data_IF_635193193517
#
_entry.id   IF_635193193517
#
_cell.length_a   1.000
_cell.length_b   1.000
_cell.length_c   1.000
_cell.angle_alpha   90.00
_cell.angle_beta   90.00
_cell.angle_gamma   90.00
#
_symmetry.space_group_name_H-M   'P 1'
#
loop_
_entity.id
_entity.type
_entity.pdbx_description
1 polymer ?
#
# COMPACT_ATOMS: atom_id res chain seq x y z
N UNK A 1 -84.75 -11.22 -2.96
CA UNK A 1 -84.98 -10.45 -2.90
C UNK A 1 -85.04 -9.75 -4.26
N UNK A 2 -85.45 -9.80 -5.33
CA UNK A 2 -85.62 -8.78 -6.54
C UNK A 2 -84.54 -7.47 -6.86
N UNK A 3 -84.35 -6.81 -7.98
CA UNK A 3 -84.68 -6.96 -9.30
C UNK A 3 -83.08 -6.70 -10.15
N UNK A 4 -83.01 -6.65 -10.99
CA UNK A 4 -82.11 -6.13 -12.12
C UNK A 4 -82.81 -5.24 -12.66
N UNK A 5 -82.36 -4.35 -13.14
CA UNK A 5 -82.61 -3.46 -14.39
C UNK A 5 -80.82 -2.87 -15.44
N UNK A 6 -80.92 -3.34 -16.80
CA UNK A 6 -79.94 -2.87 -17.62
C UNK A 6 -80.74 -1.28 -18.30
N UNK A 7 -79.77 -0.55 -18.50
CA UNK A 7 -79.91 -0.23 -19.94
C UNK A 7 -78.76 0.64 -20.74
N UNK A 8 -78.18 0.36 -21.39
CA UNK A 8 -77.54 0.68 -22.81
C UNK A 8 -77.17 2.36 -23.10
N UNK A 9 -76.04 2.51 -23.85
CA UNK A 9 -75.59 3.17 -24.79
C UNK A 9 -75.42 4.65 -24.71
N UNK A 10 -74.31 4.71 -24.88
CA UNK A 10 -73.93 5.71 -26.28
C UNK A 10 -72.24 6.24 -26.16
N UNK A 11 -71.85 5.85 -27.18
CA UNK A 11 -70.98 5.61 -27.70
C UNK A 11 -70.43 7.36 -28.03
N UNK A 12 -69.47 8.26 -27.90
CA UNK A 12 -68.58 9.36 -28.58
C UNK A 12 -67.16 9.28 -28.25
N UNK A 13 -66.73 9.41 -29.64
CA UNK A 13 -65.81 9.22 -29.53
C UNK A 13 -64.92 10.56 -29.77
N UNK A 14 -64.13 10.88 -28.22
CA UNK A 14 -63.86 12.28 -28.76
C UNK A 14 -61.53 11.60 -28.86
N UNK A 15 -61.19 12.48 -30.15
CA UNK A 15 -59.76 12.27 -30.25
C UNK A 15 -59.12 13.10 -29.13
N UNK A 16 -58.71 13.11 -28.26
CA UNK A 16 -57.82 13.70 -27.62
C UNK A 16 -56.10 13.43 -28.13
N UNK A 17 -55.52 14.17 -28.64
CA UNK A 17 -54.42 14.08 -29.01
C UNK A 17 -52.95 14.23 -27.78
N UNK A 18 -53.15 12.85 -27.16
CA UNK A 18 -51.73 12.94 -25.91
C UNK A 18 -50.35 12.86 -26.57
N UNK A 19 -50.02 14.20 -26.52
CA UNK A 19 -48.54 14.70 -26.32
C UNK A 19 -47.32 13.66 -25.31
N UNK A 20 -46.94 12.97 -26.03
CA UNK A 20 -46.25 12.13 -25.46
C UNK A 20 -44.79 12.94 -25.38
N UNK A 21 -44.57 13.10 -23.61
CA UNK A 21 -43.68 14.28 -23.15
C UNK A 21 -42.75 12.65 -23.01
N UNK A 22 -41.65 12.72 -23.51
CA UNK A 22 -41.18 11.31 -23.02
C UNK A 22 -39.92 12.31 -22.01
N UNK A 23 -40.13 12.07 -21.08
CA UNK A 23 -39.18 12.18 -19.94
C UNK A 23 -38.28 11.17 -20.10
N UNK A 24 -36.93 11.65 -20.60
CA UNK A 24 -36.04 10.33 -20.61
C UNK A 24 -35.26 10.77 -18.88
N UNK A 25 -35.51 9.50 -18.34
CA UNK A 25 -35.09 8.98 -17.02
C UNK A 25 -33.50 8.70 -17.80
N UNK A 26 -32.47 9.36 -17.60
CA UNK A 26 -31.30 9.37 -17.41
C UNK A 26 -30.98 8.36 -16.62
N UNK A 27 -31.05 6.87 -16.70
CA UNK A 27 -30.42 5.77 -16.25
C UNK A 27 -28.96 5.92 -15.90
N UNK A 28 -28.27 6.46 -14.87
CA UNK A 28 -26.92 6.36 -14.34
C UNK A 28 -26.91 4.72 -14.96
N UNK A 29 -26.92 3.96 -15.95
CA UNK A 29 -26.04 2.71 -16.29
C UNK A 29 -24.36 3.38 -15.41
N UNK A 30 -24.52 2.36 -14.62
CA UNK A 30 -22.95 1.63 -13.83
C UNK A 30 -22.22 1.65 -14.74
N UNK A 31 -21.42 2.36 -16.02
CA UNK A 31 -20.77 1.54 -16.46
C UNK A 31 -19.88 0.66 -15.12
N UNK A 32 -19.84 -0.45 -15.52
CA UNK A 32 -18.89 -1.48 -14.61
C UNK A 32 -17.46 -1.29 -15.88
N UNK A 33 -16.65 -0.03 -15.70
CA UNK A 33 -15.55 -0.22 -16.28
C UNK A 33 -14.68 -1.27 -16.14
N UNK A 34 -14.85 -2.06 -16.77
CA UNK A 34 -13.34 -3.28 -17.09
C UNK A 34 -13.14 -2.48 -17.65
N UNK A 35 -12.10 -1.18 -17.38
CA UNK A 35 -11.27 -0.86 -18.26
C UNK A 35 -9.91 -1.59 -17.93
N UNK A 36 -9.51 -2.63 -19.13
CA UNK A 36 -8.52 -3.00 -18.67
C UNK A 36 -7.19 -2.23 -18.43
N UNK A 37 -6.51 -2.01 -17.47
CA UNK A 37 -5.87 -1.35 -16.71
C UNK A 37 -4.68 -1.15 -17.72
N UNK A 38 -4.52 0.52 -17.91
CA UNK A 38 -3.09 0.59 -19.13
C UNK A 38 -2.28 0.32 -18.60
N UNK A 39 -1.13 -0.31 -18.94
CA UNK A 39 0.30 -0.32 -18.42
C UNK A 39 1.33 0.42 -18.90
N UNK A 40 1.83 1.48 -17.95
CA UNK A 40 2.78 2.02 -18.49
C UNK A 40 2.43 3.58 -18.43
N UNK A 41 2.04 4.68 -17.64
CA UNK A 41 1.40 6.05 -17.50
C UNK A 41 2.98 6.24 -17.14
N UNK A 42 4.59 5.96 -16.95
CA UNK A 42 5.55 6.40 -17.18
C UNK A 42 6.75 6.15 -17.81
N UNK A 43 7.69 6.72 -17.65
CA UNK A 43 9.09 6.27 -18.37
C UNK A 43 9.34 4.96 -18.07
N UNK A 44 9.37 4.08 -19.05
CA UNK A 44 10.11 2.07 -19.00
C UNK A 44 11.29 2.18 -17.85
N UNK A 45 11.11 1.12 -16.86
CA UNK A 45 11.99 1.11 -16.37
C UNK A 45 11.47 -0.53 -16.06
N UNK A 46 12.89 -1.21 -16.59
CA UNK A 46 12.82 -2.62 -16.76
C UNK A 46 12.63 -3.29 -15.68
N UNK A 47 11.37 -4.49 -15.59
CA UNK A 47 11.68 -5.77 -14.20
C UNK A 47 12.87 -6.49 -14.01
N UNK A 48 13.58 -6.43 -13.02
CA UNK A 48 14.85 -7.36 -12.89
C UNK A 48 14.63 -9.14 -12.35
N UNK A 49 13.16 -8.97 -11.64
CA UNK A 49 12.90 -10.15 -10.89
C UNK A 49 11.79 -10.01 -10.27
N UNK A 50 11.30 -11.42 -10.33
CA UNK A 50 9.93 -11.53 -9.68
C UNK A 50 9.68 -12.86 -8.30
N UNK A 51 8.58 -12.32 -7.49
CA UNK A 51 8.14 -13.59 -6.40
C UNK A 51 7.28 -14.36 -7.08
N UNK A 52 6.97 -15.55 -6.66
CA UNK A 52 6.16 -16.31 -7.13
C UNK A 52 5.13 -15.88 -6.70
N UNK A 53 3.67 -15.97 -7.37
CA UNK A 53 2.45 -15.81 -7.03
C UNK A 53 2.25 -15.84 -5.28
N UNK A 54 1.19 -15.05 -4.56
CA UNK A 54 0.72 -14.91 -3.71
C UNK A 54 -0.02 -16.65 -3.19
N UNK A 55 -0.64 -17.15 -2.76
CA UNK A 55 -1.13 -18.21 -2.50
C UNK A 55 -2.72 -18.26 -3.03
N UNK A 56 -3.26 -16.99 -2.84
CA UNK A 56 -4.70 -16.95 -3.04
C UNK A 56 -5.15 -16.25 -4.20
N UNK A 57 -5.52 -16.84 -4.93
CA UNK A 57 -5.52 -16.96 -6.74
C UNK A 57 -7.21 -15.74 -6.93
N UNK A 58 -7.12 -15.32 -5.54
CA UNK A 58 -8.54 -14.10 -5.86
C UNK A 58 -7.87 -12.84 -6.33
N UNK A 59 -8.56 -12.07 -7.32
CA UNK A 59 -8.00 -10.44 -7.42
C UNK A 59 -7.83 -9.88 -5.78
N UNK A 60 -6.78 -9.19 -6.13
CA UNK A 60 -6.92 -8.08 -4.62
C UNK A 60 -6.28 -9.01 -3.40
N UNK A 61 -5.33 -9.82 -3.67
CA UNK A 61 -4.34 -10.75 -2.57
C UNK A 61 -3.11 -9.93 -2.11
N UNK A 62 -2.40 -10.18 -3.50
CA UNK A 62 -0.93 -9.28 -2.99
C UNK A 62 -1.26 -7.69 -2.79
N UNK A 63 -0.30 -7.50 -2.00
CA UNK A 63 -0.76 -5.99 -1.45
C UNK A 63 0.75 -4.98 -1.46
N UNK A 64 1.17 -5.16 -0.15
CA UNK A 64 2.22 -4.35 0.24
C UNK A 64 3.59 -5.05 0.58
N UNK A 65 4.80 -4.69 0.57
CA UNK A 65 6.36 -5.37 0.72
C UNK A 65 6.59 -4.10 1.74
N UNK A 66 7.68 -4.84 2.31
CA UNK A 66 8.57 -4.26 3.32
C UNK A 66 10.14 -4.84 2.96
N UNK A 67 11.27 -4.41 2.80
CA UNK A 67 12.76 -5.12 3.03
C UNK A 67 13.32 -5.14 4.71
N UNK A 68 14.12 -5.64 4.19
CA UNK A 68 14.76 -5.84 5.63
C UNK A 68 16.03 -6.49 4.96
N UNK A 69 17.46 -5.62 5.18
CA UNK A 69 18.91 -6.04 4.85
C UNK A 69 19.75 -6.29 6.26
N UNK A 70 20.06 -7.09 6.52
CA UNK A 70 21.09 -7.41 7.45
C UNK A 70 22.55 -6.62 7.10
N UNK A 71 22.27 -5.25 7.91
CA UNK A 71 23.49 -3.90 8.10
C UNK A 71 24.74 -4.47 8.23
N UNK A 72 25.33 -5.93 8.30
CA UNK A 72 26.54 -6.26 8.16
C UNK A 72 26.60 -7.03 6.90
N UNK A 73 25.73 -7.98 6.80
CA UNK A 73 26.08 -8.61 5.48
C UNK A 73 24.74 -7.85 3.96
N UNK A 74 25.43 -7.00 3.46
CA UNK A 74 23.76 -6.92 2.32
C UNK A 74 23.70 -7.56 1.33
N UNK A 75 24.34 -8.41 1.59
CA UNK A 75 24.13 -9.82 0.69
C UNK A 75 22.78 -10.79 1.35
N UNK A 76 22.18 -10.83 2.13
CA UNK A 76 21.54 -11.02 3.38
C UNK A 76 20.71 -10.42 3.94
N UNK A 77 19.29 -10.88 3.72
CA UNK A 77 18.18 -9.61 3.89
C UNK A 77 16.49 -10.71 3.36
N UNK A 78 15.46 -10.14 3.93
CA UNK A 78 14.10 -10.76 3.60
C UNK A 78 13.40 -9.67 2.81
N UNK A 79 12.02 -9.79 1.64
CA UNK A 79 11.43 -9.02 1.49
C UNK A 79 10.21 -9.90 2.18
N UNK A 80 9.54 -9.07 2.93
CA UNK A 80 8.11 -9.82 3.30
C UNK A 80 6.90 -9.20 2.58
N UNK A 81 5.79 -10.25 1.96
CA UNK A 81 4.81 -9.33 1.45
C UNK A 81 2.84 -9.67 1.70
N UNK A 82 2.11 -9.03 1.94
CA UNK A 82 1.06 -9.27 2.11
C UNK A 82 0.19 -10.16 1.14
N UNK A 83 -0.74 -11.05 2.15
CA UNK A 83 -1.80 -11.52 0.90
C UNK A 83 -3.14 -11.27 1.95
N UNK A 84 -3.64 -10.14 1.68
CA UNK A 84 -5.11 -9.66 1.71
C UNK A 84 -5.86 -10.55 2.59
N UNK A 85 -6.18 -11.84 1.74
CA UNK A 85 -6.92 -12.67 2.37
C UNK A 85 -6.30 -14.00 3.63
N UNK A 86 -4.92 -14.10 3.34
CA UNK A 86 -4.20 -14.82 3.76
C UNK A 86 -3.16 -14.80 5.34
N UNK A 87 -2.54 -14.46 4.52
CA UNK A 87 -1.29 -13.67 5.42
C UNK A 87 -0.16 -13.06 5.08
N UNK A 88 1.29 -13.29 5.59
CA UNK A 88 2.79 -12.69 5.12
C UNK A 88 3.11 -13.63 4.50
N UNK A 89 4.70 -13.72 3.66
CA UNK A 89 5.20 -14.41 2.77
C UNK A 89 6.30 -13.95 3.08
N UNK A 90 7.43 -14.58 2.85
CA UNK A 90 8.48 -14.07 3.57
C UNK A 90 9.37 -14.82 2.02
N UNK A 91 10.13 -13.53 1.91
CA UNK A 91 10.89 -14.26 0.68
C UNK A 91 12.23 -13.69 1.09
N UNK A 92 13.11 -14.55 0.36
CA UNK A 92 14.71 -13.70 -0.28
C UNK A 92 14.82 -12.49 -0.97
N UNK A 93 15.95 -12.18 -1.08
CA UNK A 93 16.72 -10.73 -2.14
C UNK A 93 16.79 -11.13 -3.05
N UNK A 94 16.32 -12.38 -3.71
CA UNK A 94 16.31 -12.90 -5.63
C UNK A 94 14.66 -12.97 -5.58
N UNK A 95 13.65 -12.95 -4.54
CA UNK A 95 12.52 -13.17 -4.70
C UNK A 95 11.76 -14.73 -4.22
N UNK A 96 12.95 -15.28 -3.85
CA UNK A 96 12.35 -16.87 -3.61
C UNK A 96 12.04 -17.39 -2.25
N UNK A 97 10.63 -17.79 -2.49
CA UNK A 97 9.91 -18.04 -1.42
C UNK A 97 10.50 -18.55 -0.27
N UNK A 98 10.41 -17.89 0.88
CA UNK A 98 11.30 -18.93 1.91
C UNK A 98 10.23 -19.50 3.19
N UNK A 99 9.66 -18.13 3.59
CA UNK A 99 8.11 -18.80 4.62
C UNK A 99 7.07 -18.47 3.88
N UNK A 100 6.01 -19.19 4.48
CA UNK A 100 4.75 -18.40 4.73
C UNK A 100 4.09 -18.46 5.42
N UNK A 101 3.32 -17.39 6.96
CA UNK A 101 2.91 -17.26 7.80
C UNK A 101 1.16 -17.07 7.34
N UNK A 102 0.75 -18.27 8.08
CA UNK A 102 -1.03 -18.03 7.34
C UNK A 102 -1.68 -17.52 8.69
N UNK A 103 -2.74 -16.46 8.31
CA UNK A 103 -3.23 -15.92 9.86
C UNK A 103 -3.75 -14.37 9.19
N UNK A 104 -4.41 -13.72 9.52
CA UNK A 104 -4.52 -12.71 9.57
C UNK A 104 -5.53 -12.29 8.36
N UNK A 105 -5.72 -10.84 8.17
CA UNK A 105 -6.27 -10.17 6.79
C UNK A 105 -5.46 -8.86 6.75
N UNK A 106 -4.07 -8.80 6.80
CA UNK A 106 -2.93 -7.97 6.37
C UNK A 106 -3.54 -6.75 5.25
N UNK A 107 -2.96 -5.87 5.27
CA UNK A 107 -2.96 -4.89 4.27
C UNK A 107 -1.61 -4.43 4.39
N UNK A 108 -1.05 -3.54 4.91
CA UNK A 108 0.23 -3.15 4.80
C UNK A 108 0.78 -3.58 5.83
N UNK A 109 2.25 -4.00 5.43
CA UNK A 109 3.25 -4.28 5.94
C UNK A 109 4.28 -3.51 6.18
N UNK A 110 5.18 -3.12 7.24
CA UNK A 110 6.56 -2.27 7.51
C UNK A 110 7.27 -3.03 9.10
N UNK A 111 8.36 -2.64 8.39
CA UNK A 111 9.64 -3.10 9.70
C UNK A 111 10.80 -2.18 10.06
N UNK A 112 11.43 -2.36 11.11
CA UNK A 112 12.27 -1.80 12.12
C UNK A 112 13.56 -2.46 12.49
N UNK A 113 14.75 -2.21 11.88
CA UNK A 113 15.47 -3.10 12.99
C UNK A 113 16.07 -2.92 14.10
N UNK A 114 16.78 -3.90 14.88
CA UNK A 114 17.25 -3.12 15.96
C UNK A 114 16.26 -3.27 17.25
N UNK A 115 15.11 -4.02 17.33
CA UNK A 115 13.95 -4.24 18.13
C UNK A 115 14.86 -4.33 19.42
N UNK A 116 14.52 -3.91 20.69
CA UNK A 116 15.23 -4.63 21.86
C UNK A 116 14.35 -5.72 22.76
N UNK A 117 14.75 -7.06 22.63
CA UNK A 117 14.02 -7.82 23.57
C UNK A 117 14.94 -8.57 24.29
N UNK A 118 14.07 -9.13 25.47
CA UNK A 118 15.11 -10.28 26.52
C UNK A 118 15.84 -11.26 25.68
N UNK A 119 15.59 -11.86 24.34
CA UNK A 119 16.07 -12.59 23.71
C UNK A 119 17.79 -11.97 22.83
N UNK A 120 17.83 -10.76 22.94
CA UNK A 120 18.49 -9.55 21.84
C UNK A 120 17.68 -8.69 20.89
N UNK A 121 18.53 -8.61 20.34
CA UNK A 121 17.97 -7.24 19.26
C UNK A 121 16.98 -8.52 18.18
N UNK A 122 15.99 -7.85 17.22
CA UNK A 122 15.08 -8.50 16.47
C UNK A 122 14.80 -7.22 15.80
N UNK A 123 14.06 -7.84 14.27
CA UNK A 123 13.45 -6.57 13.54
C UNK A 123 12.52 -7.18 13.89
N UNK A 124 11.34 -5.67 14.32
CA UNK A 124 10.02 -5.36 14.75
C UNK A 124 9.96 -5.56 13.22
N UNK A 125 8.25 -6.08 12.60
CA UNK A 125 7.43 -6.61 11.55
C UNK A 125 5.95 -6.09 12.31
N UNK A 126 5.70 -4.78 11.92
CA UNK A 126 4.20 -4.81 11.65
C UNK A 126 3.36 -4.71 10.31
N UNK A 127 2.31 -5.34 10.42
CA UNK A 127 0.98 -5.69 9.52
C UNK A 127 -0.35 -4.84 10.07
N UNK A 128 -0.99 -3.79 9.37
CA UNK A 128 -2.20 -3.78 9.31
C UNK A 128 -3.16 -5.09 9.11
N UNK A 129 -4.00 -5.46 10.22
CA UNK A 129 -5.29 -6.62 10.60
C UNK A 129 -6.53 -6.50 10.41
N UNK A 130 -7.35 -6.56 9.46
CA UNK A 130 -8.34 -6.45 9.57
C UNK A 130 -9.40 -7.93 9.64
N UNK A 131 -8.58 -8.17 10.59
CA UNK A 131 -9.31 -9.96 11.23
C UNK A 131 -10.37 -9.93 12.45
N UNK A 132 -11.60 -10.62 12.56
CA UNK A 132 -12.49 -10.31 13.33
C UNK A 132 -11.46 -10.04 15.11
N UNK A 133 -10.61 -10.66 14.96
CA UNK A 133 -9.78 -11.29 16.18
C UNK A 133 -8.56 -10.07 16.42
N UNK A 134 -9.12 -8.62 16.68
CA UNK A 134 -8.25 -7.82 17.05
C UNK A 134 -8.05 -7.27 15.80
N UNK A 135 -8.69 -6.63 14.88
CA UNK A 135 -8.72 -5.31 14.34
C UNK A 135 -7.89 -4.60 14.70
N UNK A 136 -6.56 -4.25 13.76
CA UNK A 136 -5.42 -3.24 14.44
C UNK A 136 -4.43 -3.04 13.74
N UNK A 137 -2.70 -3.68 14.70
CA UNK A 137 -2.03 -4.16 14.22
C UNK A 137 -1.51 -5.32 14.63
N UNK A 138 -0.95 -6.17 13.76
CA UNK A 138 -0.35 -7.37 13.82
C UNK A 138 0.97 -7.34 14.27
N UNK A 139 1.76 -7.73 15.01
CA UNK A 139 3.52 -7.99 15.38
C UNK A 139 3.69 -9.09 15.37
N UNK A 140 4.98 -8.68 14.78
CA UNK A 140 5.91 -10.15 14.14
C UNK A 140 7.41 -10.20 15.10
N UNK A 141 8.01 -10.54 15.15
CA UNK A 141 9.58 -10.81 15.00
C UNK A 141 10.35 -11.47 14.19
N UNK A 142 11.22 -10.70 13.48
CA UNK A 142 11.89 -11.61 12.37
C UNK A 142 13.12 -11.48 13.26
N UNK A 143 13.85 -13.06 13.58
CA UNK A 143 15.04 -12.94 13.75
C UNK A 143 16.20 -13.22 12.90
N UNK A 144 17.03 -12.02 13.12
CA UNK A 144 18.33 -12.00 12.09
C UNK A 144 19.20 -13.06 11.29
N UNK A 145 19.17 -13.75 12.56
CA UNK A 145 20.45 -14.93 12.48
C UNK A 145 19.57 -16.30 11.65
N UNK A 146 18.21 -16.05 11.92
CA UNK A 146 17.65 -17.48 10.96
C UNK A 146 17.08 -16.74 9.78
N UNK A 147 16.24 -15.45 9.61
CA UNK A 147 15.86 -15.21 8.71
C UNK A 147 14.25 -15.03 9.26
N UNK A 148 13.60 -15.99 10.20
CA UNK A 148 12.42 -16.54 10.41
C UNK A 148 11.74 -15.34 11.29
N UNK A 149 10.73 -15.26 10.42
CA UNK A 149 9.69 -14.49 10.87
C UNK A 149 8.23 -15.36 11.62
N UNK A 150 8.41 -14.65 13.25
CA UNK A 150 7.35 -14.81 13.83
C UNK A 150 6.58 -14.38 14.06
N UNK A 151 4.41 -14.60 14.50
CA UNK A 151 3.83 -13.96 14.79
C UNK A 151 4.16 -13.34 16.57
N UNK A 152 4.09 -12.25 16.92
CA UNK A 152 4.37 -11.80 18.40
C UNK A 152 3.04 -11.74 19.27
N UNK A 153 1.82 -10.71 18.53
CA UNK A 153 0.76 -10.22 18.82
C UNK A 153 0.05 -9.58 18.33
N UNK A 154 -1.24 -9.53 18.66
CA UNK A 154 -2.17 -8.53 18.07
C UNK A 154 -2.64 -7.52 18.85
N UNK A 155 -2.58 -6.11 18.17
CA UNK A 155 -2.94 -4.93 19.10
C UNK A 155 -4.03 -4.66 18.61
N UNK A 156 -5.03 -4.22 19.42
CA UNK A 156 -6.09 -3.47 18.95
C UNK A 156 -6.08 -2.09 18.87
N UNK A 157 -6.59 -1.54 17.63
CA UNK A 157 -6.84 -0.34 17.69
C UNK A 157 -7.97 0.73 17.18
N UNK A 158 -8.20 1.53 18.17
CA UNK A 158 -9.87 2.14 18.09
C UNK A 158 -9.85 3.05 16.01
N UNK A 159 -9.99 1.83 15.47
CA UNK A 159 -10.42 2.60 13.63
C UNK A 159 -11.68 1.94 13.13
N UNK A 160 -12.10 2.35 12.37
CA UNK A 160 -13.16 1.32 11.50
C UNK A 160 -13.63 0.35 10.93
N UNK A 161 -12.14 0.55 10.12
CA UNK A 161 -11.33 -0.37 9.49
C UNK A 161 -9.94 -0.26 9.55
N UNK A 162 -8.92 -0.85 10.54
CA UNK A 162 -7.10 -0.78 10.28
C UNK A 162 -6.88 -1.02 8.92
N UNK A 163 -6.54 -0.31 8.10
CA UNK A 163 -6.28 0.02 6.43
C UNK A 163 -4.61 -0.11 6.26
N UNK A 164 -4.02 0.78 6.33
CA UNK A 164 -3.08 1.27 5.77
C UNK A 164 -2.03 1.40 7.13
N UNK A 165 -0.86 0.74 6.88
CA UNK A 165 0.44 0.81 7.90
C UNK A 165 1.45 1.43 7.60
N UNK A 166 2.29 1.51 8.58
CA UNK A 166 3.96 1.76 8.15
C UNK A 166 4.59 2.13 10.03
N UNK A 167 5.94 1.90 9.92
CA UNK A 167 7.05 2.39 10.94
C UNK A 167 7.70 3.19 10.60
N UNK A 168 8.29 3.81 12.01
CA UNK A 168 9.42 4.83 12.06
C UNK A 168 10.19 4.34 13.57
N UNK A 169 11.08 4.87 13.99
CA UNK A 169 11.91 5.52 14.78
C UNK A 169 11.87 6.52 15.13
N UNK A 170 12.15 7.04 16.30
CA UNK A 170 12.36 8.15 16.61
C UNK A 170 12.76 8.12 17.97
N UNK A 171 14.30 8.92 18.15
CA UNK A 171 15.11 8.31 19.22
C UNK A 171 15.37 6.55 19.27
N UNK A 172 15.05 6.20 20.33
CA UNK A 172 14.93 4.15 20.66
C UNK A 172 13.50 4.11 20.56
N UNK A 173 12.46 5.22 20.20
CA UNK A 173 11.07 4.59 20.17
C UNK A 173 11.16 3.94 18.94
N UNK A 174 10.12 2.92 18.80
CA UNK A 174 9.67 1.75 17.69
C UNK A 174 7.90 2.55 17.67
N UNK A 175 8.17 3.04 16.55
CA UNK A 175 6.83 3.54 16.22
C UNK A 175 5.98 2.99 15.21
N UNK A 176 4.72 2.39 15.14
CA UNK A 176 3.72 2.18 14.41
C UNK A 176 2.34 2.98 14.22
N UNK A 177 2.17 3.25 12.77
CA UNK A 177 1.29 4.32 12.70
C UNK A 177 0.27 3.47 11.57
N UNK A 178 -0.64 2.99 12.35
CA UNK A 178 -1.71 2.49 11.59
C UNK A 178 -2.73 3.88 11.22
N UNK A 179 -3.44 3.58 10.00
CA UNK A 179 -5.12 4.13 9.49
C UNK A 179 -5.54 3.35 8.89
N UNK A 180 -6.73 4.05 8.90
CA UNK A 180 -8.46 3.82 8.43
C UNK A 180 -8.57 4.09 7.46
N UNK A 181 -10.12 3.29 7.08
CA UNK A 181 -10.73 3.85 5.90
C UNK A 181 -11.57 5.32 6.16
N UNK A 182 -11.68 5.07 7.39
CA UNK A 182 -12.12 6.76 7.87
C UNK A 182 -11.43 8.37 8.33
N UNK A 183 -10.26 8.23 7.25
CA UNK A 183 -9.10 8.99 7.01
C UNK A 183 -8.87 9.18 8.68
N UNK A 184 -8.97 8.20 9.46
CA UNK A 184 -7.96 8.63 11.32
C UNK A 184 -6.64 7.85 11.02
N UNK A 185 -6.03 8.34 11.63
CA UNK A 185 -4.46 7.73 11.92
C UNK A 185 -4.16 7.49 13.33
N UNK A 186 -3.56 6.39 14.07
CA UNK A 186 -3.44 6.27 15.34
C UNK A 186 -1.66 5.83 15.03
N UNK A 187 -0.87 6.92 15.77
CA UNK A 187 0.60 6.78 15.84
C UNK A 187 0.81 5.53 17.10
N UNK A 188 0.95 4.58 17.12
CA UNK A 188 1.74 3.92 18.48
C UNK A 188 3.06 3.58 18.89
N UNK A 189 3.52 3.78 19.73
CA UNK A 189 4.81 3.70 20.45
C UNK A 189 4.93 1.82 20.95
N UNK A 190 5.38 1.16 20.35
CA UNK A 190 5.35 -0.19 20.81
C UNK A 190 6.89 -0.46 21.57
N UNK A 191 6.72 -1.48 22.82
CA UNK A 191 8.26 -1.42 23.99
C UNK A 191 8.09 -3.11 23.69
N UNK A 192 9.28 -3.77 24.02
CA UNK A 192 9.21 -5.30 25.07
C UNK A 192 8.62 -5.18 26.37
N UNK A 193 7.73 -5.83 26.16
CA UNK A 193 7.23 -5.46 28.07
C UNK A 193 8.20 -6.87 28.88
N UNK A 194 8.94 -7.11 30.12
CA UNK A 194 9.26 -7.61 31.02
C UNK A 194 9.25 -8.72 30.70
N UNK A 195 7.76 -8.98 30.74
CA UNK A 195 6.61 -10.78 30.68
C UNK A 195 7.49 -11.16 28.66
N UNK A 196 7.94 -10.58 28.27
CA UNK A 196 7.78 -10.78 27.05
C UNK A 196 6.81 -10.54 26.01
N UNK A 197 5.90 -9.94 26.21
CA UNK A 197 4.49 -9.55 25.80
C UNK A 197 5.03 -8.14 24.82
N UNK A 198 4.25 -7.53 23.76
CA UNK A 198 4.39 -5.64 23.75
C UNK A 198 3.56 -5.30 24.89
N UNK A 199 4.46 -3.97 25.17
CA UNK A 199 3.89 -2.77 25.71
C UNK A 199 3.42 -1.88 24.90
N UNK A 200 1.91 -1.54 24.31
CA UNK A 200 2.02 -0.21 23.31
C UNK A 200 1.29 0.86 24.19
N UNK A 201 1.18 1.83 23.63
CA UNK A 201 1.37 3.05 23.98
C UNK A 201 0.44 4.03 22.54
N UNK A 202 -0.85 4.56 22.11
CA UNK A 202 -0.97 5.43 21.55
C UNK A 202 -0.66 6.76 22.10
N UNK A 203 0.28 7.57 21.25
CA UNK A 203 1.08 8.85 20.98
C UNK A 203 0.42 9.95 20.90
N UNK A 204 -0.42 9.95 19.77
CA UNK A 204 -0.90 10.81 18.36
C UNK A 204 -2.45 10.03 18.12
N UNK A 205 -3.27 10.98 17.71
CA UNK A 205 -4.21 11.14 17.06
C UNK A 205 -4.14 11.89 16.08
N UNK A 206 -4.45 11.73 14.85
CA UNK A 206 -4.70 13.13 13.61
C UNK A 206 -5.45 12.23 12.54
N UNK A 207 -6.05 12.72 11.40
CA UNK A 207 -6.81 12.42 10.04
C UNK A 207 -6.26 13.26 9.07
N UNK A 208 -6.62 12.65 7.85
CA UNK A 208 -6.90 13.28 6.36
C UNK A 208 -8.23 13.48 6.28
N UNK A 209 -8.62 14.06 4.97
CA UNK A 209 -10.49 14.44 4.57
C UNK A 209 -10.74 13.32 4.59
N UNK A 210 -9.92 11.87 3.75
CA UNK A 210 -10.59 11.08 3.15
C UNK A 210 -9.67 9.48 3.71
N UNK A 211 -10.00 8.59 3.04
CA UNK A 211 -9.04 7.11 3.08
C UNK A 211 -7.92 7.31 2.53
N UNK A 212 -6.58 7.09 3.35
CA UNK A 212 -5.18 7.16 3.57
C UNK A 212 -4.79 5.33 3.56
N UNK A 213 -3.93 5.17 2.35
CA UNK A 213 -3.51 3.85 2.94
C UNK A 213 -1.67 4.19 3.31
N UNK A 214 -0.86 3.89 2.16
CA UNK A 214 0.40 3.87 2.19
C UNK A 214 1.21 4.74 3.06
N UNK A 215 2.54 4.63 3.83
CA UNK A 215 2.59 5.68 4.41
C UNK A 215 4.49 5.70 4.56
N UNK A 216 4.80 6.32 4.79
CA UNK A 216 6.53 6.00 4.80
C UNK A 216 7.23 7.11 6.00
N UNK A 217 8.15 7.13 6.91
CA UNK A 217 9.33 7.60 7.49
C UNK A 217 10.45 7.97 7.49
N UNK A 218 10.33 9.15 6.93
CA UNK A 218 11.93 9.70 7.08
C UNK A 218 12.38 10.33 8.56
N UNK A 219 13.28 9.22 9.26
CA UNK A 219 13.58 9.29 10.40
C UNK A 219 14.79 10.21 10.72
N UNK A 220 15.20 10.73 9.65
CA UNK A 220 17.07 11.28 9.32
C UNK A 220 16.13 12.85 9.91
N UNK A 221 14.89 13.47 9.35
CA UNK A 221 14.49 14.83 9.13
C UNK A 221 13.14 14.41 10.12
N UNK A 222 12.69 13.61 10.59
CA UNK A 222 11.33 13.23 11.58
C UNK A 222 10.42 13.39 10.80
N UNK A 223 10.15 13.08 9.19
CA UNK A 223 8.96 14.13 8.65
C UNK A 223 8.03 11.91 8.50
N UNK A 224 6.84 12.21 8.44
CA UNK A 224 5.64 11.48 7.89
C UNK A 224 5.27 11.64 6.45
N UNK A 225 5.43 10.75 5.33
CA UNK A 225 4.50 10.91 4.40
C UNK A 225 3.28 9.96 4.14
N UNK A 226 2.26 10.38 4.29
CA UNK A 226 1.22 9.31 4.19
C UNK A 226 0.35 9.62 2.59
N UNK A 227 -0.06 8.89 1.94
CA UNK A 227 -0.98 8.56 0.82
C UNK A 227 -2.89 8.81 1.06
N UNK A 228 -3.15 9.98 0.84
CA UNK A 228 -4.51 9.66 0.51
C UNK A 228 -5.45 10.02 -0.94
N UNK A 229 -5.47 8.15 -0.92
CA UNK A 229 -5.98 7.81 -2.09
C UNK A 229 -6.34 8.84 -2.96
N UNK A 230 -7.46 9.11 -2.66
CA UNK A 230 -8.34 10.55 -3.61
C UNK A 230 -7.60 11.52 -3.83
N UNK A 231 -6.73 12.30 -2.79
CA UNK A 231 -6.57 13.53 -2.18
C UNK A 231 -5.07 13.70 -2.70
N UNK A 232 -3.72 12.64 -2.42
CA UNK A 232 -2.58 13.35 -2.51
C UNK A 232 -1.43 12.62 -1.49
N UNK A 233 -0.46 13.24 -1.79
CA UNK A 233 0.88 13.21 -0.33
C UNK A 233 0.60 14.12 0.40
N UNK A 234 0.55 14.09 1.72
CA UNK A 234 0.41 14.54 3.02
C UNK A 234 1.74 14.48 3.68
N UNK A 235 2.65 15.55 4.48
CA UNK A 235 3.44 15.43 5.05
C UNK A 235 2.93 15.91 6.96
N UNK A 236 3.76 15.19 7.52
CA UNK A 236 3.69 15.58 8.74
C UNK A 236 4.94 15.14 9.28
N UNK A 237 5.34 16.00 10.97
CA UNK A 237 5.84 15.45 11.71
C UNK A 237 5.89 14.89 12.55
N UNK A 238 6.56 13.49 12.94
CA UNK A 238 6.53 11.91 13.86
C UNK A 238 6.03 12.79 15.25
N UNK A 239 6.38 14.05 16.02
CA UNK A 239 6.22 14.49 17.11
C UNK A 239 5.06 13.97 17.55
N UNK A 240 4.89 14.12 18.71
CA UNK A 240 3.46 13.66 19.61
C UNK A 240 2.51 14.64 19.48
N UNK A 241 3.31 15.95 19.39
CA UNK A 241 2.61 17.22 19.35
C UNK A 241 2.29 17.78 18.06
N UNK A 242 2.81 17.53 17.27
CA UNK A 242 3.02 17.94 15.47
C UNK A 242 2.15 18.74 15.33
N UNK A 243 2.48 19.88 14.34
CA UNK A 243 1.14 20.54 13.43
C UNK A 243 0.60 19.81 12.88
N UNK A 244 -0.77 20.36 12.36
CA UNK A 244 -1.47 19.58 10.84
C UNK A 244 -0.39 19.66 9.54
N UNK A 245 -1.19 18.25 9.16
CA UNK A 245 -0.15 18.06 7.74
C UNK A 245 -0.01 18.82 6.62
N UNK A 246 0.60 18.84 6.18
CA UNK A 246 0.87 19.60 4.64
C UNK A 246 0.27 19.00 3.67
N UNK A 247 -0.79 19.27 2.76
CA UNK A 247 -0.37 18.28 1.46
C UNK A 247 0.55 18.88 0.61
N UNK A 248 1.60 17.98 -0.07
CA UNK A 248 2.87 18.45 -0.77
C UNK A 248 2.56 17.50 -2.22
N UNK A 249 1.65 16.86 -2.44
CA UNK A 249 1.39 16.68 -4.06
C UNK A 249 -0.43 16.02 -4.11
N UNK A 250 -0.63 16.84 -5.12
CA UNK A 250 -2.48 16.94 -5.18
C UNK A 250 -2.39 15.84 -6.03
N UNK A 251 -4.08 14.20 -5.51
CA UNK A 251 -4.06 13.73 -6.52
C UNK A 251 -5.77 13.90 -6.66
N UNK A 252 -6.36 13.89 -7.85
CA UNK A 252 -5.81 13.68 -9.09
C UNK A 252 -4.86 14.89 -9.51
N UNK A 253 -4.10 14.65 -10.52
CA UNK A 253 -3.05 15.84 -10.99
C UNK A 253 -1.93 14.85 -12.35
N UNK A 254 -1.10 16.01 -13.37
CA UNK A 254 -0.45 15.13 -14.17
C UNK A 254 0.63 13.96 -13.76
N UNK A 255 0.84 14.13 -12.45
CA UNK A 255 2.38 13.72 -11.51
C UNK A 255 1.35 12.71 -11.00
N UNK A 256 0.37 12.38 -10.61
CA UNK A 256 -0.47 11.39 -9.61
C UNK A 256 -2.10 10.86 -10.29
N UNK A 257 -2.12 9.73 -10.38
CA UNK A 257 -3.42 9.54 -11.02
C UNK A 257 -3.86 8.58 -9.77
N UNK A 258 -4.92 8.57 -8.91
CA UNK A 258 -6.10 8.23 -8.18
C UNK A 258 -6.19 6.85 -8.50
N UNK A 259 -5.80 5.86 -7.74
CA UNK A 259 -5.83 6.01 -6.11
C UNK A 259 -4.08 6.41 -6.33
N UNK A 260 -3.56 6.81 -4.86
CA UNK A 260 -2.21 7.48 -4.33
C UNK A 260 -2.39 5.78 -3.29
N UNK A 261 -1.07 4.68 -3.57
CA UNK A 261 -1.28 3.77 -2.27
C UNK A 261 -0.09 3.40 -1.89
N UNK A 262 0.61 2.84 -1.97
CA UNK A 262 1.90 2.94 -1.51
C UNK A 262 3.01 4.19 -1.37
N UNK A 263 4.16 4.22 -0.53
CA UNK A 263 5.06 5.03 -0.13
C UNK A 263 6.16 4.45 -0.12
N UNK A 264 7.25 4.97 -0.56
CA UNK A 264 8.78 4.06 -0.04
C UNK A 264 9.51 5.32 -0.49
N UNK A 265 9.99 5.55 0.72
CA UNK A 265 11.86 6.57 0.67
C UNK A 265 12.58 5.70 0.54
N UNK A 266 13.74 5.70 -0.39
CA UNK A 266 15.27 5.91 -0.85
C UNK A 266 15.74 6.67 -0.69
N UNK A 267 17.02 6.48 0.03
CA UNK A 267 18.21 7.23 -0.24
C UNK A 267 19.54 6.73 -0.58
N UNK A 268 19.71 7.87 -1.52
CA UNK A 268 21.05 7.75 -3.03
C UNK A 268 22.04 8.63 -2.16
N UNK A 269 22.70 8.32 -1.64
CA UNK A 269 23.96 9.46 -1.56
C UNK A 269 23.40 10.48 -0.62
N UNK A 270 23.18 12.04 -1.32
CA UNK A 270 22.47 12.97 0.14
C UNK A 270 21.26 13.08 -0.42
N UNK A 271 20.65 12.54 -1.42
CA UNK A 271 19.49 12.71 -1.92
C UNK A 271 18.24 11.31 -1.25
N UNK A 272 17.40 11.88 -1.16
CA UNK A 272 16.13 11.07 -0.46
C UNK A 272 15.04 10.84 -1.71
N UNK A 273 14.77 10.21 -1.74
CA UNK A 273 13.72 10.12 -3.02
C UNK A 273 12.07 9.21 -2.41
N UNK A 274 11.27 9.89 -2.23
CA UNK A 274 9.86 9.74 -2.01
C UNK A 274 9.25 8.92 -3.37
N UNK A 275 9.23 7.64 -3.46
CA UNK A 275 8.49 7.03 -4.55
C UNK A 275 6.36 6.82 -4.16
N UNK A 276 5.97 7.36 -4.83
CA UNK A 276 4.30 6.88 -4.32
C UNK A 276 3.68 6.23 -5.84
N UNK A 277 3.10 5.43 -5.26
CA UNK A 277 2.26 4.58 -6.45
C UNK A 277 0.93 5.40 -6.97
N UNK A 278 0.66 5.77 -8.15
CA UNK A 278 -0.26 5.89 -8.89
C UNK A 278 -1.05 5.26 -10.01
N UNK A 279 -1.88 4.43 -8.88
CA UNK A 279 -2.55 2.86 -9.46
C UNK A 279 -3.16 3.22 -10.37
N UNK A 280 -4.21 3.92 -10.66
CA UNK A 280 -5.05 4.50 -11.72
C UNK A 280 -4.39 4.46 -13.35
N UNK A 281 -3.18 4.56 -13.33
CA UNK A 281 -2.10 4.35 -14.30
C UNK A 281 -1.04 4.07 -14.70
N UNK A 282 -0.66 2.88 -13.56
CA UNK A 282 0.19 1.70 -13.14
C UNK A 282 1.46 2.27 -13.14
N UNK A 283 1.54 3.71 -12.61
CA UNK A 283 2.76 4.11 -12.57
C UNK A 283 3.51 5.00 -10.93
N UNK A 284 5.03 5.06 -10.92
CA UNK A 284 5.24 5.85 -9.32
C UNK A 284 5.81 7.18 -10.01
N UNK A 285 5.37 8.04 -9.24
CA UNK A 285 5.51 9.20 -8.98
C UNK A 285 7.13 9.13 -8.45
N UNK A 286 8.20 9.69 -8.61
CA UNK A 286 9.32 10.41 -8.11
C UNK A 286 9.44 11.80 -7.51
N UNK A 287 10.10 11.75 -6.55
CA UNK A 287 9.97 12.95 -5.91
C UNK A 287 11.17 13.33 -4.75
N UNK A 288 12.03 14.19 -5.13
CA UNK A 288 12.70 14.91 -4.15
C UNK A 288 12.66 15.40 -2.93
N UNK A 289 13.07 14.61 -1.74
CA UNK A 289 12.37 15.33 -0.49
C UNK A 289 13.19 15.88 0.83
N UNK A 290 14.64 15.96 0.08
CA UNK A 290 15.75 16.39 1.16
C UNK A 290 16.03 17.34 1.26
N UNK A 291 14.87 18.64 0.31
CA UNK A 291 15.03 19.81 0.66
C UNK A 291 13.54 20.11 1.47
N UNK A 292 13.43 21.25 1.76
CA UNK A 292 12.15 22.21 2.11
C UNK A 292 10.95 21.59 1.81
N UNK A 293 11.04 21.80 0.36
CA UNK A 293 10.03 21.09 -0.48
C UNK A 293 10.25 20.51 -1.11
N UNK A 294 9.28 19.55 -1.89
CA UNK A 294 9.73 18.59 -2.24
C UNK A 294 9.44 18.86 -3.99
N UNK A 295 10.15 17.77 -4.59
CA UNK A 295 10.44 18.12 -6.23
C UNK A 295 9.85 17.30 -6.61
N UNK A 296 8.97 17.79 -7.61
CA UNK A 296 8.45 15.80 -8.50
C UNK A 296 9.67 16.37 -10.12
N UNK A 297 10.17 14.56 -9.78
CA UNK A 297 10.99 14.65 -10.80
C UNK A 297 10.76 13.21 -12.01
N UNK A 298 9.89 13.41 -11.96
CA UNK A 298 9.14 12.20 -12.76
C UNK A 298 8.27 11.08 -12.27
N UNK A 299 7.88 10.33 -13.70
CA UNK A 299 7.28 8.99 -13.17
C UNK A 299 7.81 8.09 -14.10
N UNK A 300 8.25 7.59 -13.34
CA UNK A 300 8.44 5.69 -14.08
C UNK A 300 7.33 4.43 -13.94
N UNK A 301 6.99 3.26 -15.00
CA UNK A 301 6.28 2.20 -15.03
C UNK A 301 7.74 0.55 -15.36
N UNK A 302 7.23 -0.09 -14.39
CA UNK A 302 7.58 -1.09 -14.51
C UNK A 302 7.36 -2.04 -15.95
N UNK A 303 8.04 -2.11 -17.05
CA UNK A 303 8.11 -2.99 -17.99
C UNK A 303 8.19 -4.23 -18.15
N UNK A 304 7.60 -5.06 -18.80
CA UNK A 304 8.31 -6.64 -18.61
C UNK A 304 10.04 -6.79 -19.62
N UNK A 305 10.58 -7.79 -18.83
CA UNK A 305 12.22 -7.70 -19.26
C UNK A 305 12.53 -9.29 -18.85
N UNK A 306 13.19 -9.87 -19.89
CA UNK A 306 13.59 -11.16 -19.43
C UNK A 306 12.75 -12.75 -18.81
N UNK A 307 11.62 -12.33 -19.46
CA UNK A 307 10.55 -13.43 -18.88
C UNK A 307 9.76 -13.04 -17.70
N UNK A 308 10.12 -11.88 -16.85
CA UNK A 308 9.38 -11.29 -15.96
C UNK A 308 8.36 -10.09 -16.85
N UNK A 309 7.14 -10.13 -16.24
CA UNK A 309 5.80 -9.41 -17.29
C UNK A 309 5.76 -7.75 -16.28
N UNK A 310 5.37 -7.15 -17.06
CA UNK A 310 4.92 -5.75 -16.46
C UNK A 310 4.26 -5.45 -15.37
N UNK A 311 4.28 -4.65 -14.08
CA UNK A 311 3.45 -4.23 -13.53
C UNK A 311 1.92 -3.70 -14.01
N UNK A 312 0.96 -4.00 -13.52
CA UNK A 312 -0.19 -3.05 -13.63
C UNK A 312 -1.12 -3.09 -12.57
N UNK A 313 -2.06 -2.05 -11.80
CA UNK A 313 -2.66 -1.84 -10.87
C UNK A 313 -1.87 -2.01 -9.57
N UNK A 314 -0.56 -1.91 -9.42
CA UNK A 314 0.35 -1.52 -8.43
C UNK A 314 -0.77 -0.79 -7.15
N UNK A 315 -0.59 -1.60 -6.10
CA UNK A 315 -1.15 -1.54 -4.59
C UNK A 315 0.90 -0.65 -3.49
N UNK A 316 0.69 -1.70 -2.84
CA UNK A 316 2.00 -1.08 -2.30
C UNK A 316 3.79 -0.58 -2.61
N UNK A 317 4.59 0.11 -2.45
CA UNK A 317 5.81 -0.21 -2.67
C UNK A 317 6.90 -0.05 -1.83
N UNK A 318 7.49 -1.23 -1.64
CA UNK A 318 9.20 -0.75 -1.03
C UNK A 318 9.93 -0.18 -1.39
N UNK A 319 11.17 0.35 -0.64
CA UNK A 319 12.42 0.57 -1.88
C UNK A 319 13.18 0.92 -0.64
N UNK A 320 14.62 0.44 -0.94
CA UNK A 320 15.67 0.58 -0.21
C UNK A 320 17.10 0.47 -1.09
N UNK A 321 18.02 1.96 -0.29
CA UNK A 321 19.20 2.14 -1.25
C UNK A 321 20.25 1.74 -0.47
N UNK A 322 21.40 1.71 -1.62
CA UNK A 322 22.65 1.10 -0.84
C UNK A 322 22.56 -0.16 -1.66
N UNK A 323 23.73 -0.82 -1.50
CA UNK A 323 23.47 -2.56 -2.11
C UNK A 323 22.54 -3.75 -1.03
N UNK A 324 21.68 -3.99 -1.83
CA UNK A 324 20.52 -4.89 -1.38
C UNK A 324 21.18 -6.42 -2.10
N UNK A 325 21.60 -7.47 -1.69
CA UNK A 325 21.15 -8.35 -2.15
C UNK A 325 22.56 -8.07 -3.99
N UNK A 326 21.52 -8.56 -5.03
CA UNK A 326 22.59 -8.70 -6.27
C UNK A 326 21.92 -7.18 -6.62
N UNK A 327 21.45 -6.42 -5.77
CA UNK A 327 21.56 -4.94 -6.38
C UNK A 327 22.03 -4.12 -5.59
N UNK A 328 22.95 -3.33 -6.65
CA UNK A 328 24.27 -2.59 -5.98
C UNK A 328 23.92 -1.18 -5.34
N UNK A 329 22.99 -0.41 -5.92
CA UNK A 329 22.52 1.05 -5.42
C UNK A 329 21.27 0.96 -4.93
N UNK A 330 20.28 0.02 -5.04
CA UNK A 330 19.29 0.04 -4.41
C UNK A 330 18.01 -0.98 -5.05
N UNK A 331 17.30 -1.30 -4.38
CA UNK A 331 16.08 -2.23 -4.81
C UNK A 331 14.65 -1.52 -4.47
N UNK A 332 13.78 -1.37 -5.59
CA UNK A 332 12.43 -1.22 -5.64
C UNK A 332 11.78 -2.12 -5.67
N UNK A 333 10.82 -2.66 -4.79
CA UNK A 333 10.02 -4.08 -4.82
C UNK A 333 8.07 -3.33 -4.92
N UNK A 334 7.33 -3.68 -5.75
CA UNK A 334 6.44 -3.53 -6.03
C UNK A 334 5.39 -4.53 -6.01
N UNK A 335 4.27 -3.99 -5.79
CA UNK A 335 2.95 -5.11 -5.98
C UNK A 335 2.68 -4.73 -7.13
N UNK A 336 2.51 -6.08 -8.14
CA UNK A 336 1.54 -6.39 -9.40
C UNK A 336 0.26 -6.93 -9.18
N UNK A 337 -0.64 -6.37 -10.20
CA UNK A 337 -2.19 -6.89 -9.95
C UNK A 337 -2.17 -8.15 -10.51
N UNK A 338 -1.58 -8.56 -11.77
CA UNK A 338 -1.91 -9.70 -12.94
C UNK A 338 -0.87 -9.58 -13.32
N UNK A 339 0.03 -11.18 -12.41
CA UNK A 339 0.66 -11.70 -12.91
C UNK A 339 0.30 -13.13 -14.33
N UNK A 340 1.28 -12.50 -15.24
CA UNK A 340 0.89 -12.76 -16.45
C UNK A 340 1.40 -14.41 -16.78
N UNK A 341 2.07 -15.18 -15.74
CA UNK A 341 2.77 -16.32 -15.76
C UNK A 341 1.92 -17.62 -16.06
N UNK A 342 2.21 -18.70 -16.45
CA UNK A 342 1.62 -19.74 -16.46
C UNK A 342 0.40 -20.27 -15.47
N UNK A 343 0.57 -20.10 -14.51
CA UNK A 343 -0.37 -19.85 -13.25
C UNK A 343 -1.88 -19.00 -13.55
N UNK A 344 -1.82 -18.30 -14.14
CA UNK A 344 -3.04 -17.37 -14.45
C UNK A 344 -3.16 -16.69 -13.71
N UNK A 345 -4.13 -15.44 -14.10
CA UNK A 345 -3.95 -14.44 -13.38
C UNK A 345 -3.83 -13.91 -11.62
N UNK A 346 -2.83 -14.13 -10.78
CA UNK A 346 -2.81 -13.98 -9.24
C UNK A 346 -1.81 -12.70 -9.71
N UNK A 347 -1.28 -12.45 -8.03
CA UNK A 347 -0.89 -11.19 -7.72
C UNK A 347 0.61 -11.59 -7.45
N UNK A 348 1.64 -10.45 -7.65
CA UNK A 348 3.10 -10.88 -6.98
C UNK A 348 3.71 -9.72 -6.80
N UNK A 349 5.01 -9.85 -6.54
CA UNK A 349 5.73 -8.84 -6.55
C UNK A 349 7.13 -8.68 -7.52
N UNK A 350 7.06 -7.49 -8.16
CA UNK A 350 8.46 -7.25 -9.03
C UNK A 350 9.57 -6.81 -8.20
N UNK A 351 10.78 -6.82 -8.49
CA UNK A 351 11.59 -6.26 -8.37
C UNK A 351 12.39 -6.12 -9.58
N UNK A 352 12.87 -4.31 -8.99
CA UNK A 352 13.27 -3.07 -9.59
C UNK A 352 14.56 -2.36 -9.26
N UNK A 353 15.98 -2.92 -10.18
CA UNK A 353 17.02 -2.22 -9.79
C UNK A 353 16.54 -0.58 -9.68
N UNK A 354 17.17 -0.22 -8.48
CA UNK A 354 17.06 1.47 -8.42
C UNK A 354 17.90 2.34 -9.72
N UNK A 355 19.37 1.92 -10.10
CA UNK A 355 19.88 2.00 -11.02
C UNK A 355 19.09 2.38 -12.33
N UNK A 356 17.85 1.04 -13.20
CA UNK A 356 17.36 1.35 -14.56
C UNK A 356 16.05 2.37 -13.64
N UNK A 357 15.71 2.85 -13.01
CA UNK A 357 14.82 3.73 -12.34
C UNK A 357 15.51 5.26 -13.00
N UNK A 358 16.75 5.29 -12.05
CA UNK A 358 17.63 6.50 -12.01
C UNK A 358 18.09 6.62 -13.61
N UNK A 359 18.56 5.84 -14.04
CA UNK A 359 18.55 6.33 -15.46
C UNK A 359 17.10 6.72 -16.60
N UNK A 360 16.14 5.92 -16.31
CA UNK A 360 14.88 6.10 -16.94
C UNK A 360 14.46 7.64 -16.59
N UNK A 361 14.92 8.48 -15.43
CA UNK A 361 14.26 9.13 -14.93
C UNK A 361 15.16 10.51 -15.66
N UNK A 362 16.53 9.72 -15.45
CA UNK A 362 17.53 11.15 -15.19
C UNK A 362 18.31 11.80 -14.08
N UNK A 363 18.21 10.98 -13.09
CA UNK A 363 18.26 11.37 -11.95
C UNK A 363 19.94 11.35 -11.58
#
# INVERSE_FOLDING_TARGET
>A
MFRRRNDDSFVSLVIAGILLSSCATSGFEAQSDSGGMSVGGGTPAPAAAETPPVGTSAADAADDPAIWVDPRDPARGVIVGTDKKSGLYVYDLAGKQLQYLRGGLPNNVDLRDGFPTSKGRRVLVAASDRGRRGAGAALFLLDPSTLKLQFWAAVPVDLVEPYGLCMARRDDAFLVIVNGTDGQVRQLRVEAGADGKPKVTEERRFSVPTQPEGCVADEATNRLYLGEEGGGIWRFDLGPQAAPGTLIAKAPSPELVPDVEGLALLKDGAATWLIASSQGDSAFAVYRVDGPEPQYRGRFSVMANAGVDAVTGTDGVAALGGRVGGFPEGLVVVQDDVDEGPAGARQNFKLVDWRAVRQALGL
#
